data_IF_707337641453
#
_entry.id   IF_707337641453
#
_cell.length_a   1.000
_cell.length_b   1.000
_cell.length_c   1.000
_cell.angle_alpha   90.00
_cell.angle_beta   90.00
_cell.angle_gamma   90.00
#
_symmetry.space_group_name_H-M   'P 1'
#
loop_
_entity.id
_entity.type
_entity.pdbx_description
1 polymer ?
#
# COMPACT_ATOMS: atom_id res chain seq x y z
N UNK A 1 26.47 35.74 50.87
CA UNK A 1 26.35 34.45 50.70
C UNK A 1 25.94 34.55 49.31
N UNK A 2 26.02 34.30 48.39
CA UNK A 2 25.51 34.04 46.88
C UNK A 2 25.37 32.30 47.08
N UNK A 3 24.76 31.67 46.76
CA UNK A 3 24.81 30.06 46.33
C UNK A 3 24.46 30.21 45.16
N UNK A 4 26.23 29.50 44.99
CA UNK A 4 26.55 29.11 43.27
C UNK A 4 25.84 27.70 42.86
N UNK A 5 24.27 27.70 42.58
CA UNK A 5 23.68 26.64 42.06
C UNK A 5 24.51 26.10 40.98
N UNK A 6 24.78 24.68 41.20
CA UNK A 6 26.06 24.27 40.16
C UNK A 6 24.61 23.51 39.38
N UNK A 7 24.64 23.86 38.35
CA UNK A 7 24.34 22.95 36.89
C UNK A 7 25.03 21.48 37.06
N UNK A 8 24.26 20.47 37.04
CA UNK A 8 24.26 19.54 37.17
C UNK A 8 24.88 18.91 35.60
N UNK A 9 26.32 17.93 35.36
CA UNK A 9 26.52 17.82 34.11
C UNK A 9 25.38 17.14 33.69
N UNK A 10 25.23 17.14 32.17
CA UNK A 10 24.42 16.64 31.61
C UNK A 10 25.60 15.37 30.89
N UNK A 11 24.43 14.08 31.62
CA UNK A 11 25.21 12.70 31.25
C UNK A 11 25.13 12.36 29.69
N UNK A 12 26.02 12.89 28.89
CA UNK A 12 26.38 12.39 27.56
C UNK A 12 25.53 10.79 27.28
N UNK A 13 24.63 10.86 26.34
CA UNK A 13 24.26 9.60 26.27
C UNK A 13 25.03 8.59 25.68
N UNK A 14 24.58 7.17 26.38
CA UNK A 14 25.03 6.19 26.33
C UNK A 14 24.41 5.72 25.05
N UNK A 15 26.05 5.03 23.92
CA UNK A 15 25.93 3.97 22.39
C UNK A 15 26.25 3.17 22.97
N UNK A 16 25.75 2.15 22.26
CA UNK A 16 25.62 0.88 21.72
C UNK A 16 26.68 0.64 20.35
N UNK A 17 27.52 -0.14 20.17
CA UNK A 17 28.17 -0.63 19.12
C UNK A 17 28.34 -2.25 19.43
N UNK A 18 28.50 -2.62 18.00
CA UNK A 18 28.25 -4.05 17.85
C UNK A 18 28.93 -4.55 16.07
N UNK A 19 29.54 -5.19 15.63
CA UNK A 19 29.91 -4.99 14.74
C UNK A 19 29.21 -6.21 14.01
N UNK A 20 28.45 -6.11 12.90
CA UNK A 20 27.85 -7.39 12.11
C UNK A 20 28.45 -7.50 10.85
N UNK A 21 27.69 -8.89 10.50
CA UNK A 21 28.29 -8.99 9.24
C UNK A 21 27.02 -10.21 8.39
N UNK A 22 25.96 -10.01 8.64
CA UNK A 22 24.48 -10.70 8.10
C UNK A 22 24.04 -11.19 6.88
N UNK A 23 23.92 -12.31 6.13
CA UNK A 23 23.80 -12.07 4.71
C UNK A 23 21.71 -12.54 5.02
N UNK A 24 21.43 -11.75 3.82
CA UNK A 24 20.28 -11.58 3.52
C UNK A 24 19.76 -11.17 2.40
N UNK A 25 18.66 -11.50 1.87
CA UNK A 25 17.51 -10.57 0.47
C UNK A 25 17.02 -9.23 0.88
N UNK A 26 17.66 -8.02 0.32
CA UNK A 26 17.67 -6.68 0.79
C UNK A 26 16.13 -6.21 0.23
N UNK A 27 15.67 -6.36 -1.16
CA UNK A 27 14.27 -6.61 -1.44
C UNK A 27 13.61 -7.01 -0.49
N UNK A 28 13.57 -8.14 0.07
CA UNK A 28 12.71 -8.86 0.59
C UNK A 28 12.55 -8.41 2.27
N UNK A 29 13.51 -7.27 2.24
CA UNK A 29 13.58 -7.03 4.09
C UNK A 29 12.60 -5.36 3.62
N UNK A 30 13.48 -4.66 2.34
CA UNK A 30 12.18 -3.80 1.86
C UNK A 30 10.96 -3.72 2.07
N UNK A 31 10.30 -5.11 0.98
CA UNK A 31 8.99 -5.35 0.93
C UNK A 31 8.05 -5.83 2.39
N UNK A 32 9.23 -6.33 3.39
CA UNK A 32 8.71 -6.87 4.80
C UNK A 32 8.23 -5.27 5.43
N UNK A 33 9.10 -4.36 5.55
CA UNK A 33 9.08 -2.93 5.89
C UNK A 33 7.93 -2.11 5.75
N UNK A 34 7.21 -2.41 4.21
CA UNK A 34 6.20 -2.03 3.42
C UNK A 34 4.73 -2.77 3.98
N UNK A 35 4.90 -3.74 4.19
CA UNK A 35 4.25 -4.67 4.66
C UNK A 35 3.87 -4.79 6.33
N UNK A 36 4.45 -3.51 7.21
CA UNK A 36 4.60 -3.83 8.37
C UNK A 36 4.69 -4.78 9.08
N UNK A 37 5.76 -5.69 9.01
CA UNK A 37 6.00 -7.02 9.10
C UNK A 37 7.22 -7.00 10.24
N UNK A 38 8.08 -5.98 9.69
CA UNK A 38 9.24 -5.66 11.00
C UNK A 38 8.84 -4.25 11.74
N UNK A 39 8.77 -4.53 13.14
CA UNK A 39 8.75 -3.74 14.25
C UNK A 39 9.64 -2.73 14.19
N UNK A 40 9.29 -1.48 14.37
CA UNK A 40 9.59 -0.32 14.64
C UNK A 40 10.72 0.10 13.28
N UNK A 41 10.24 0.08 12.04
CA UNK A 41 10.88 0.28 10.57
C UNK A 41 9.87 0.39 9.87
N UNK A 42 10.51 1.98 9.60
CA UNK A 42 9.49 3.06 9.29
C UNK A 42 9.08 2.41 7.89
N UNK A 43 7.90 2.30 7.14
CA UNK A 43 7.62 2.08 6.05
C UNK A 43 8.28 2.72 4.81
N UNK A 44 8.61 2.39 3.98
CA UNK A 44 10.14 3.08 3.26
C UNK A 44 8.93 4.07 2.34
N UNK A 45 7.89 3.75 1.88
CA UNK A 45 6.51 4.45 0.68
C UNK A 45 5.37 5.71 1.91
N UNK A 46 6.11 5.34 2.92
CA UNK A 46 4.59 6.19 3.82
C UNK A 46 5.09 7.40 3.80
N UNK A 47 6.31 8.46 3.50
CA UNK A 47 6.17 9.95 3.52
C UNK A 47 6.60 10.04 2.13
N UNK A 48 5.62 9.45 0.99
CA UNK A 48 5.62 10.01 -0.60
C UNK A 48 4.34 10.14 -0.77
N UNK A 49 3.96 11.08 -1.84
CA UNK A 49 2.56 10.54 -2.25
C UNK A 49 1.29 9.71 -2.89
N UNK A 50 0.53 8.86 -2.42
CA UNK A 50 0.23 7.83 -2.75
C UNK A 50 0.27 7.36 -4.32
N UNK A 51 0.71 6.39 -4.40
CA UNK A 51 0.86 5.45 -5.92
C UNK A 51 0.70 4.41 -5.78
N UNK A 52 0.90 3.40 -7.20
CA UNK A 52 0.60 1.87 -7.16
C UNK A 52 1.77 1.62 -6.25
N UNK A 53 2.01 0.46 -5.60
CA UNK A 53 3.42 0.00 -4.64
C UNK A 53 3.62 -1.35 -5.24
N UNK A 54 5.21 -1.13 -5.67
CA UNK A 54 5.70 -2.41 -5.94
C UNK A 54 6.09 -3.23 -5.11
N UNK A 55 5.93 -2.86 -3.85
CA UNK A 55 6.41 -3.31 -2.28
C UNK A 55 5.36 -4.18 -1.58
N UNK A 56 3.80 -3.27 -2.13
CA UNK A 56 3.03 -4.08 -1.53
C UNK A 56 2.26 -4.97 -2.16
N UNK A 57 2.99 -5.09 -3.37
CA UNK A 57 1.89 -5.61 -4.87
C UNK A 57 2.72 -7.56 -4.61
N UNK A 58 2.23 -8.17 -5.52
CA UNK A 58 2.48 -9.52 -5.92
C UNK A 58 3.68 -9.16 -7.24
N UNK A 59 4.91 -9.49 -6.98
CA UNK A 59 6.19 -9.74 -7.61
C UNK A 59 5.85 -9.77 -9.16
N UNK A 60 4.62 -10.23 -9.69
CA UNK A 60 4.54 -10.72 -10.85
C UNK A 60 4.21 -9.01 -12.00
N UNK A 61 3.57 -7.87 -10.92
CA UNK A 61 3.48 -6.81 -10.99
C UNK A 61 4.57 -6.24 -11.92
N UNK A 62 4.13 -5.59 -13.48
CA UNK A 62 5.30 -4.44 -14.28
C UNK A 62 4.29 -3.51 -14.23
N UNK A 63 5.47 -2.43 -13.33
CA UNK A 63 4.89 -0.84 -13.58
C UNK A 63 5.32 -0.24 -14.70
N UNK A 64 5.27 0.48 -15.22
CA UNK A 64 5.49 1.31 -16.69
C UNK A 64 4.85 2.66 -16.81
N UNK A 65 5.82 3.52 -17.14
CA UNK A 65 5.01 4.75 -17.56
C UNK A 65 5.30 4.73 -19.06
N UNK A 66 5.86 3.78 -19.59
CA UNK A 66 5.23 3.39 -21.21
C UNK A 66 5.65 1.43 -21.38
N UNK A 67 5.04 0.90 -21.90
CA UNK A 67 5.07 -0.30 -21.85
C UNK A 67 6.23 -1.13 -22.64
N UNK A 68 7.45 -1.37 -22.06
CA UNK A 68 8.84 -1.71 -22.41
C UNK A 68 9.22 -2.79 -21.55
N UNK A 69 8.70 -3.79 -21.60
CA UNK A 69 9.77 -4.97 -20.83
C UNK A 69 11.00 -4.88 -21.45
N UNK A 70 12.11 -4.41 -20.76
CA UNK A 70 13.14 -4.98 -20.74
C UNK A 70 13.43 -5.00 -19.33
N UNK A 71 14.25 -6.08 -19.22
CA UNK A 71 14.43 -7.17 -18.19
C UNK A 71 15.18 -6.15 -16.69
N UNK A 72 14.77 -6.65 -15.32
CA UNK A 72 15.26 -7.05 -14.06
C UNK A 72 15.08 -5.64 -13.56
N UNK A 73 13.95 -4.82 -13.58
CA UNK A 73 14.07 -3.42 -12.64
C UNK A 73 14.46 -3.69 -10.72
N UNK A 74 15.43 -3.52 -10.56
CA UNK A 74 15.90 -3.52 -8.95
C UNK A 74 14.83 -2.35 -8.75
N UNK A 75 14.14 -2.39 -7.41
CA UNK A 75 13.60 -1.48 -7.02
C UNK A 75 14.65 -0.64 -6.53
N UNK A 76 15.12 0.68 -6.98
CA UNK A 76 15.84 1.63 -6.64
C UNK A 76 15.21 3.08 -5.94
N UNK A 77 15.38 3.56 -4.76
CA UNK A 77 14.61 4.72 -4.25
C UNK A 77 14.60 5.66 -5.06
N UNK A 78 15.61 5.92 -6.25
CA UNK A 78 15.61 7.12 -7.40
C UNK A 78 14.23 6.80 -8.17
N UNK A 79 13.90 5.49 -8.42
CA UNK A 79 12.64 5.04 -9.28
C UNK A 79 11.32 6.02 -8.78
N UNK A 80 11.57 5.41 -7.32
CA UNK A 80 10.41 5.41 -6.14
C UNK A 80 9.68 7.19 -6.52
N UNK A 81 11.17 8.01 -6.32
CA UNK A 81 10.88 9.17 -6.06
C UNK A 81 10.57 9.87 -7.24
N UNK A 82 11.11 9.10 -8.81
CA UNK A 82 10.99 9.94 -10.09
C UNK A 82 9.94 9.00 -11.12
N UNK A 83 9.70 7.72 -10.39
CA UNK A 83 8.79 6.93 -11.43
C UNK A 83 7.49 6.93 -11.41
N UNK A 84 6.78 6.87 -12.62
CA UNK A 84 5.09 6.99 -12.49
C UNK A 84 4.69 5.49 -12.00
N UNK A 85 4.27 5.24 -11.22
CA UNK A 85 3.83 4.37 -10.63
C UNK A 85 2.20 4.09 -10.77
N UNK A 86 1.64 4.53 -11.36
CA UNK A 86 0.10 5.10 -12.01
C UNK A 86 -0.42 3.94 -12.77
N UNK A 87 0.61 3.01 -13.65
CA UNK A 87 0.27 1.83 -14.44
C UNK A 87 0.69 0.38 -14.59
N UNK A 88 0.04 -0.26 -14.54
CA UNK A 88 0.47 -1.50 -14.00
C UNK A 88 -0.42 -3.00 -15.45
N UNK A 89 0.52 -3.54 -15.46
CA UNK A 89 -0.19 -5.12 -16.09
C UNK A 89 0.46 -6.14 -15.67
N UNK A 90 -0.02 -7.38 -15.96
CA UNK A 90 0.40 -8.93 -15.84
C UNK A 90 -0.42 -9.78 -16.83
N UNK A 91 1.05 -10.86 -17.12
CA UNK A 91 0.56 -12.00 -18.02
C UNK A 91 0.26 -12.95 -17.23
N UNK A 92 -0.77 -13.16 -16.33
CA UNK A 92 -0.79 -14.06 -15.72
C UNK A 92 -2.58 -14.69 -14.90
N UNK A 93 -2.58 -15.36 -13.96
CA UNK A 93 -3.53 -15.30 -13.12
C UNK A 93 -4.02 -13.91 -12.02
N UNK A 94 -5.21 -14.13 -11.70
CA UNK A 94 -5.14 -12.74 -10.78
C UNK A 94 -4.15 -12.65 -9.73
N UNK A 95 -3.61 -11.46 -9.53
CA UNK A 95 -2.87 -11.41 -8.37
C UNK A 95 -2.85 -9.61 -7.76
N UNK A 96 -2.74 -9.47 -6.29
CA UNK A 96 -3.18 -8.96 -5.79
C UNK A 96 -2.08 -7.20 -6.03
N UNK A 97 -2.74 -5.74 -6.24
CA UNK A 97 -2.24 -4.66 -6.26
C UNK A 97 -2.27 -3.72 -5.84
N UNK A 98 -1.76 -3.33 -4.33
CA UNK A 98 -1.78 -1.97 -3.61
C UNK A 98 -1.35 -0.59 -3.37
N UNK A 99 -1.82 0.12 -3.56
CA UNK A 99 -1.11 1.57 -3.23
C UNK A 99 -0.20 1.86 -2.36
N UNK A 100 0.80 2.73 -2.17
CA UNK A 100 1.59 2.80 -1.41
C UNK A 100 1.34 3.09 0.33
N UNK A 101 0.11 4.03 0.47
CA UNK A 101 -0.25 4.33 1.42
C UNK A 101 -1.99 3.76 1.71
N UNK A 102 -1.76 3.62 3.08
CA UNK A 102 -3.35 3.38 3.35
C UNK A 102 -4.03 5.11 3.45
N UNK A 103 -5.74 4.59 3.66
CA UNK A 103 -6.45 6.09 3.38
C UNK A 103 -6.99 6.31 4.89
N UNK A 104 -6.90 7.61 5.30
CA UNK A 104 -7.17 8.26 6.57
C UNK A 104 -8.70 8.23 6.76
N UNK A 105 -9.20 8.30 7.93
CA UNK A 105 -10.67 8.39 8.38
C UNK A 105 -11.20 9.71 8.78
N UNK A 106 -10.43 11.20 7.91
CA UNK A 106 -10.88 12.23 8.46
C UNK A 106 -11.85 13.07 7.48
N UNK A 107 -11.63 12.33 6.85
CA UNK A 107 -12.82 12.87 4.95
C UNK A 107 -13.20 11.73 4.13
N UNK A 108 -13.75 12.29 3.11
CA UNK A 108 -14.47 11.36 1.86
C UNK A 108 -13.29 11.30 1.46
N UNK A 109 -12.75 10.03 0.65
CA UNK A 109 -11.53 10.19 -0.57
C UNK A 109 -12.33 9.42 -1.81
N UNK A 110 -11.93 10.06 -3.15
CA UNK A 110 -12.42 8.97 -4.13
C UNK A 110 -10.69 9.42 -5.01
N UNK A 111 -10.75 8.47 -5.79
CA UNK A 111 -9.47 7.79 -6.82
C UNK A 111 -10.27 7.33 -8.26
N UNK A 112 -9.40 6.96 -9.39
CA UNK A 112 -9.97 6.36 -10.28
C UNK A 112 -9.08 5.25 -10.34
N UNK A 113 -9.87 3.93 -11.26
CA UNK A 113 -8.77 3.62 -12.08
C UNK A 113 -9.53 3.22 -13.57
N UNK A 114 -8.48 3.83 -14.37
CA UNK A 114 -8.84 3.62 -15.61
C UNK A 114 -8.39 2.11 -16.63
N UNK A 115 -9.31 1.58 -16.33
CA UNK A 115 -9.44 0.10 -18.06
C UNK A 115 -8.59 -0.09 -18.63
N UNK A 116 -7.76 0.31 -19.07
CA UNK A 116 -7.28 0.43 -20.23
C UNK A 116 -7.49 0.09 -21.64
N UNK A 117 -7.90 0.65 -22.74
CA UNK A 117 -8.27 0.15 -23.86
C UNK A 117 -7.34 -0.82 -24.88
N UNK A 118 -5.77 -0.66 -24.37
CA UNK A 118 -4.82 -1.29 -24.89
C UNK A 118 -4.87 -2.96 -24.03
N UNK A 119 -5.76 -3.23 -22.88
CA UNK A 119 -5.83 -4.35 -22.27
C UNK A 119 -6.46 -5.80 -23.50
N UNK A 120 -6.11 -6.64 -23.03
CA UNK A 120 -6.26 -7.62 -23.76
C UNK A 120 -7.76 -8.24 -23.80
N UNK A 121 -8.58 -8.71 -24.68
CA UNK A 121 -10.06 -8.34 -24.70
C UNK A 121 -10.56 -9.52 -23.65
N UNK A 122 -9.74 -10.96 -23.24
CA UNK A 122 -10.18 -11.75 -22.82
C UNK A 122 -9.96 -11.18 -21.33
N UNK A 123 -8.97 -10.08 -20.61
CA UNK A 123 -8.90 -9.23 -19.87
C UNK A 123 -9.72 -9.12 -18.46
N UNK A 124 -9.66 -9.00 -17.48
CA UNK A 124 -10.54 -8.77 -16.44
C UNK A 124 -9.65 -7.95 -15.22
N UNK A 125 -10.75 -7.29 -14.60
CA UNK A 125 -10.66 -6.26 -13.49
C UNK A 125 -11.29 -6.51 -12.50
N UNK A 126 -10.67 -6.69 -11.10
CA UNK A 126 -10.76 -6.37 -9.56
C UNK A 126 -10.68 -4.68 -9.21
N UNK A 127 -11.20 -4.05 -8.82
CA UNK A 127 -11.24 -2.47 -7.70
C UNK A 127 -11.85 -2.68 -6.70
N UNK A 128 -11.26 -2.09 -5.79
CA UNK A 128 -11.45 -1.17 -4.62
C UNK A 128 -10.20 -1.72 -3.24
N UNK A 129 -10.54 -2.13 -1.87
CA UNK A 129 -9.47 -2.18 -1.19
C UNK A 129 -8.91 -3.12 -0.11
N UNK A 130 -7.71 -3.12 -0.03
CA UNK A 130 -6.91 -4.27 1.12
C UNK A 130 -6.39 -3.86 1.63
N UNK A 131 -6.33 -4.75 2.90
CA UNK A 131 -5.54 -4.57 4.02
C UNK A 131 -4.16 -5.18 3.43
N UNK A 132 -2.78 -4.77 3.91
CA UNK A 132 -1.44 -5.47 4.10
C UNK A 132 -1.32 -7.04 4.21
N UNK A 133 -2.43 -7.68 5.43
CA UNK A 133 -2.63 -8.73 5.33
C UNK A 133 -3.17 -9.76 4.10
N UNK A 134 -4.27 -9.15 3.35
CA UNK A 134 -4.56 -9.57 2.16
C UNK A 134 -3.64 -10.20 1.09
N UNK A 135 -3.95 -11.79 0.98
CA UNK A 135 -2.89 -12.48 -0.05
C UNK A 135 -2.75 -12.04 -1.57
N UNK A 136 -1.78 -11.59 -1.56
CA UNK A 136 -0.91 -11.27 -2.71
C UNK A 136 -0.89 -11.63 -3.80
N UNK A 137 -0.93 -13.01 -3.97
CA UNK A 137 -1.26 -13.99 -5.06
C UNK A 137 -2.53 -14.31 -5.56
N UNK A 138 -3.72 -14.20 -4.93
CA UNK A 138 -5.15 -14.15 -5.22
C UNK A 138 -6.03 -12.62 -5.43
N UNK A 139 -6.92 -12.60 -5.93
CA UNK A 139 -7.85 -11.23 -6.10
C UNK A 139 -7.98 -10.78 -4.96
N UNK A 140 -8.31 -9.53 -5.37
CA UNK A 140 -9.06 -8.77 -4.09
C UNK A 140 -10.01 -9.15 -3.80
N UNK A 141 -10.39 -9.23 -2.78
CA UNK A 141 -11.88 -9.54 -1.96
C UNK A 141 -11.85 -11.48 -1.59
N UNK A 142 -10.61 -11.97 -2.01
CA UNK A 142 -11.19 -13.47 -1.85
C UNK A 142 -11.04 -13.92 -0.12
N UNK A 143 -10.62 -13.30 0.49
CA UNK A 143 -10.28 -13.06 1.89
C UNK A 143 -11.07 -12.26 2.25
N UNK A 144 -11.33 -12.00 3.89
CA UNK A 144 -11.75 -11.02 4.85
C UNK A 144 -10.55 -9.74 4.99
N UNK A 145 -9.74 -9.60 3.93
CA UNK A 145 -8.76 -8.59 4.12
C UNK A 145 -9.24 -8.10 2.79
N UNK A 146 -9.71 -7.82 2.01
CA UNK A 146 -10.34 -6.63 0.75
C UNK A 146 -12.24 -6.91 0.83
N UNK A 147 -12.71 -5.57 -0.19
CA UNK A 147 -13.12 -5.57 -0.67
C UNK A 147 -13.38 -5.08 -2.01
N UNK A 148 -14.02 -5.72 -3.22
CA UNK A 148 -13.90 -5.29 -4.61
C UNK A 148 -15.16 -4.49 -5.37
N UNK A 149 -15.25 -4.42 -6.29
CA UNK A 149 -15.83 -4.48 -7.69
C UNK A 149 -15.37 -5.34 -8.99
N UNK A 150 -15.87 -5.95 -9.68
CA UNK A 150 -15.72 -6.81 -10.34
C UNK A 150 -16.08 -6.37 -12.02
N UNK A 151 -15.44 -6.32 -12.83
CA UNK A 151 -15.80 -5.97 -14.13
C UNK A 151 -16.83 -6.92 -14.83
N UNK A 152 -17.00 -7.93 -14.69
CA UNK A 152 -18.17 -9.13 -15.23
C UNK A 152 -19.33 -8.56 -13.84
N UNK A 153 -19.70 -7.73 -13.14
CA UNK A 153 -20.21 -7.24 -12.43
C UNK A 153 -20.14 -8.04 -11.32
N UNK A 154 -20.78 -7.41 -9.88
CA UNK A 154 -20.51 -7.66 -8.11
C UNK A 154 -19.97 -7.09 -7.55
N UNK A 155 -20.23 -6.96 -6.18
CA UNK A 155 -19.28 -6.71 -5.31
C UNK A 155 -18.90 -7.81 -4.54
N UNK A 156 -17.49 -7.83 -4.09
CA UNK A 156 -17.20 -9.38 -3.35
C UNK A 156 -16.51 -8.76 -2.25
N UNK A 157 -16.36 -9.48 -1.40
CA UNK A 157 -15.77 -9.80 -0.16
C UNK A 157 -15.54 -11.25 0.70
N UNK A 158 -14.48 -11.84 0.97
CA UNK A 158 -14.55 -13.11 1.49
C UNK A 158 -15.02 -14.33 0.76
N UNK A 159 -14.53 -14.09 -0.71
CA UNK A 159 -14.48 -14.73 -1.90
C UNK A 159 -15.91 -15.16 -2.26
N UNK A 160 -17.00 -14.15 -1.44
CA UNK A 160 -18.36 -14.35 -1.53
C UNK A 160 -19.03 -12.93 -2.37
N UNK A 161 -19.82 -12.99 -2.88
CA UNK A 161 -20.59 -12.02 -4.00
C UNK A 161 -21.43 -11.27 -2.89
N UNK A 162 -21.78 -9.86 -2.10
CA UNK A 162 -22.54 -9.32 -0.90
C UNK A 162 -23.84 -9.62 -2.20
N UNK A 163 -24.84 -9.81 -1.21
CA UNK A 163 -26.54 -9.96 -1.88
C UNK A 163 -26.72 -9.05 -1.98
N UNK A 164 -26.12 -7.78 -2.00
CA UNK A 164 -27.02 -6.12 -2.36
C UNK A 164 -25.96 -6.12 -4.55
N UNK A 165 -25.51 -7.22 -4.47
CA UNK A 165 -24.38 -7.15 -5.53
C UNK A 165 -25.37 -7.39 -6.82
N UNK A 166 -26.59 -8.09 -7.04
CA UNK A 166 -27.32 -8.10 -8.41
C UNK A 166 -27.48 -6.82 -8.89
N UNK A 167 -26.85 -5.62 -7.95
CA UNK A 167 -27.11 -4.54 -8.73
C UNK A 167 -26.32 -3.78 -9.20
N UNK A 168 -24.95 -4.33 -8.81
CA UNK A 168 -24.06 -3.85 -9.21
C UNK A 168 -23.73 -3.76 -10.96
N UNK A 169 -23.65 -2.69 -11.87
CA UNK A 169 -23.61 -2.87 -13.02
C UNK A 169 -22.29 -3.35 -12.90
N UNK A 170 -22.16 -3.99 -14.62
CA UNK A 170 -20.74 -4.13 -14.97
C UNK A 170 -19.84 -3.28 -15.70
N UNK A 171 -18.77 -2.99 -15.76
CA UNK A 171 -17.46 -2.49 -16.04
C UNK A 171 -16.86 -3.18 -17.25
N UNK A 172 -16.32 -2.06 -18.67
CA UNK A 172 -15.14 -2.53 -19.28
C UNK A 172 -14.08 -2.29 -19.87
N UNK A 173 -13.10 -2.82 -20.65
CA UNK A 173 -12.06 -2.10 -21.32
C UNK A 173 -12.59 -0.83 -22.16
N UNK A 174 -12.00 0.42 -21.31
CA UNK A 174 -12.24 1.90 -21.64
C UNK A 174 -12.86 2.86 -20.63
N UNK A 175 -13.49 2.30 -19.56
CA UNK A 175 -14.34 2.77 -18.68
C UNK A 175 -13.05 3.21 -17.65
N UNK A 176 -13.76 4.07 -17.61
CA UNK A 176 -13.24 4.73 -15.56
C UNK A 176 -13.64 4.65 -14.83
N UNK A 177 -13.83 3.96 -13.47
CA UNK A 177 -13.88 3.21 -12.55
C UNK A 177 -13.20 4.29 -11.32
N UNK A 178 -14.28 4.93 -10.69
CA UNK A 178 -14.43 5.80 -9.52
C UNK A 178 -14.53 4.52 -8.48
N UNK A 179 -13.98 5.14 -7.21
CA UNK A 179 -14.31 4.64 -5.98
C UNK A 179 -14.41 5.65 -4.85
N UNK A 180 -15.11 5.56 -4.42
CA UNK A 180 -15.75 6.62 -3.24
C UNK A 180 -15.13 5.74 -1.66
N UNK A 181 -14.11 6.46 -1.03
CA UNK A 181 -14.10 5.75 0.58
C UNK A 181 -14.64 6.99 1.30
N UNK A 182 -15.88 6.51 1.95
CA UNK A 182 -17.08 7.51 2.98
C UNK A 182 -16.62 6.93 4.64
N UNK A 183 -15.92 7.34 5.08
CA UNK A 183 -15.60 7.10 7.07
C UNK A 183 -17.31 7.65 7.12
N UNK A 184 -17.58 6.44 7.69
CA UNK A 184 -19.11 7.03 9.22
C UNK A 184 -18.61 6.51 10.02
N UNK A 185 -19.71 7.14 11.10
CA UNK A 185 -19.06 7.37 12.70
C UNK A 185 -19.02 5.97 12.95
N UNK A 186 -19.49 4.55 12.67
CA UNK A 186 -18.98 3.22 13.01
C UNK A 186 -18.46 2.10 12.37
N UNK A 187 -18.72 2.69 10.74
CA UNK A 187 -18.00 1.97 9.54
C UNK A 187 -17.45 2.44 8.42
N UNK A 188 -16.95 2.14 7.61
CA UNK A 188 -17.02 2.70 6.03
C UNK A 188 -17.98 2.01 5.50
N UNK A 189 -18.05 3.17 4.15
CA UNK A 189 -18.61 2.77 2.97
C UNK A 189 -17.68 2.71 1.90
N UNK A 190 -18.16 1.91 0.85
CA UNK A 190 -17.59 1.84 -0.51
C UNK A 190 -18.67 2.11 -1.61
N UNK A 191 -18.70 3.45 -2.35
CA UNK A 191 -19.47 3.62 -3.15
C UNK A 191 -18.52 3.58 -4.84
N UNK A 192 -19.00 3.44 -5.96
CA UNK A 192 -19.11 3.01 -6.73
C UNK A 192 -18.84 4.05 -8.06
N UNK A 193 -18.37 4.63 -9.46
CA UNK A 193 -18.82 5.41 -9.96
C UNK A 193 -18.17 4.12 -11.42
N UNK A 194 -18.88 5.05 -12.41
CA UNK A 194 -18.45 4.56 -13.80
C UNK A 194 -18.93 5.25 -14.63
N UNK A 195 -17.62 5.85 -15.10
CA UNK A 195 -17.24 6.94 -15.97
C UNK A 195 -18.32 8.49 -15.04
N UNK A 196 -18.06 8.47 -14.36
CA UNK A 196 -18.60 9.45 -13.27
C UNK A 196 -19.73 9.26 -13.22
N UNK A 197 -20.82 8.45 -13.89
CA UNK A 197 -21.96 8.07 -12.71
C UNK A 197 -21.90 7.35 -11.46
N UNK A 198 -22.49 7.66 -10.63
CA UNK A 198 -22.71 7.18 -9.23
C UNK A 198 -23.61 6.05 -9.33
N UNK A 199 -22.92 4.74 -9.45
CA UNK A 199 -23.80 3.44 -9.31
C UNK A 199 -24.31 3.34 -7.74
N UNK A 200 -24.06 4.22 -6.75
CA UNK A 200 -24.38 3.78 -5.10
C UNK A 200 -23.03 3.23 -4.18
N UNK A 201 -23.93 2.77 -3.02
CA UNK A 201 -22.76 2.10 -2.02
C UNK A 201 -22.83 0.85 -2.31
N UNK A 202 -22.37 -0.18 -2.02
CA UNK A 202 -22.69 -1.05 -2.02
C UNK A 202 -21.90 -2.19 -1.19
N UNK A 203 -21.17 -1.25 -0.14
CA UNK A 203 -20.57 -1.90 1.30
C UNK A 203 -20.61 -0.43 2.17
N UNK A 204 -21.64 -1.01 2.96
CA UNK A 204 -21.77 0.33 4.33
C UNK A 204 -21.53 -0.33 6.33
N UNK A 205 -20.18 -2.08 5.80
CA UNK A 205 -20.33 -2.35 7.38
C UNK A 205 -18.74 -2.62 7.35
N UNK A 206 -17.68 -1.66 6.41
CA UNK A 206 -16.42 -2.47 6.54
C UNK A 206 -15.83 -1.65 7.97
N UNK A 207 -14.98 -2.76 7.94
CA UNK A 207 -14.24 -2.54 9.88
C UNK A 207 -13.13 -1.32 9.65
N UNK A 208 -14.21 -0.12 10.62
CA UNK A 208 -12.68 0.92 10.88
C UNK A 208 -11.55 0.73 11.27
N UNK A 209 -11.07 -0.31 12.03
CA UNK A 209 -9.83 -0.78 12.66
C UNK A 209 -9.01 -1.13 11.86
N UNK A 210 -9.35 -1.53 10.93
CA UNK A 210 -8.30 -2.56 10.05
C UNK A 210 -7.89 -1.14 8.84
N UNK A 211 -6.69 -0.98 8.51
CA UNK A 211 -5.76 -0.35 7.51
C UNK A 211 -5.70 -0.40 6.36
N UNK A 212 -6.96 0.07 5.59
CA UNK A 212 -7.21 0.05 3.68
C UNK A 212 -6.77 0.73 2.99
N UNK A 213 -6.28 0.09 2.02
CA UNK A 213 -5.39 0.50 0.77
C UNK A 213 -5.82 0.41 -0.35
N UNK A 214 -5.89 1.53 -1.35
CA UNK A 214 -6.55 1.41 -2.93
C UNK A 214 -6.01 0.36 -3.28
N UNK A 215 -6.85 -0.66 -4.03
CA UNK A 215 -6.28 -1.85 -4.68
C UNK A 215 -6.63 -2.28 -5.76
N UNK A 216 -6.26 -2.99 -6.17
CA UNK A 216 -6.86 -3.82 -7.94
C UNK A 216 -6.09 -5.26 -8.21
N UNK A 217 -6.65 -6.22 -9.16
CA UNK A 217 -6.29 -7.18 -9.08
C UNK A 217 -6.51 -7.41 -10.51
N UNK A 218 -5.85 -7.71 -11.56
CA UNK A 218 -5.86 -7.89 -12.98
C UNK A 218 -5.96 -9.61 -13.35
N UNK A 219 -6.13 -9.51 -14.25
CA UNK A 219 -6.03 -10.88 -14.84
C UNK A 219 -5.85 -10.68 -16.31
N UNK A 220 -5.06 -11.73 -16.94
CA UNK A 220 -4.92 -11.84 -18.78
C UNK A 220 -4.74 -10.76 -19.23
N UNK A 221 -2.94 -9.93 -18.96
CA UNK A 221 -2.84 -8.44 -19.45
C UNK A 221 -3.35 -7.54 -19.36
N UNK A 222 -4.43 -7.34 -18.68
CA UNK A 222 -5.36 -5.99 -18.64
C UNK A 222 -4.36 -5.43 -17.78
N UNK A 223 -4.76 -4.39 -18.68
CA UNK A 223 -3.42 -2.41 -18.63
C UNK A 223 -4.27 -1.50 -17.56
N UNK A 224 -4.00 -1.24 -16.54
CA UNK A 224 -4.70 -0.40 -15.37
C UNK A 224 -3.78 0.94 -15.07
N UNK A 225 -4.39 1.89 -15.41
CA UNK A 225 -3.91 3.21 -14.78
C UNK A 225 -4.75 3.98 -13.90
N UNK A 226 -3.67 3.61 -12.16
CA UNK A 226 -4.88 4.51 -10.79
C UNK A 226 -4.83 6.02 -11.34
N UNK A 227 -5.10 6.69 -10.81
CA UNK A 227 -5.43 8.34 -11.09
C UNK A 227 -6.11 8.72 -9.34
N UNK A 228 -4.68 8.73 -8.23
CA UNK A 228 -5.03 9.38 -6.76
C UNK A 228 -4.77 10.56 -6.89
N UNK A 229 -4.84 11.29 -7.73
CA UNK A 229 -4.38 12.73 -7.67
C UNK A 229 -5.57 13.75 -8.69
N UNK A 230 -6.10 15.11 -8.23
CA UNK A 230 -6.48 15.95 -9.10
C UNK A 230 -5.63 16.39 -10.14
N UNK A 231 -6.23 16.68 -11.01
CA UNK A 231 -7.80 16.25 -11.87
C UNK A 231 -8.06 14.78 -11.95
N UNK A 232 -9.04 14.89 -11.81
CA UNK A 232 -10.01 13.18 -12.19
C UNK A 232 -10.38 13.53 -13.34
N UNK A 233 -10.58 12.46 -14.01
CA UNK A 233 -11.64 12.55 -15.68
C UNK A 233 -13.05 12.79 -15.08
N UNK A 234 -13.33 11.99 -14.35
CA UNK A 234 -14.84 12.47 -13.23
C UNK A 234 -14.72 13.30 -12.07
N UNK A 235 -14.42 14.46 -11.97
CA UNK A 235 -14.76 15.00 -10.23
C UNK A 235 -15.96 14.44 -9.61
N UNK A 236 -15.46 14.03 -8.79
CA UNK A 236 -16.74 14.20 -7.76
C UNK A 236 -17.58 15.34 -7.02
N UNK A 237 -16.67 16.32 -7.27
CA UNK A 237 -16.92 17.72 -6.41
C UNK A 237 -15.87 17.62 -5.34
N UNK A 238 -15.81 18.93 -4.71
CA UNK A 238 -15.44 19.46 -3.49
C UNK A 238 -15.16 18.73 -2.35
N UNK A 239 -16.86 18.28 -1.98
CA UNK A 239 -16.86 17.32 -0.48
C UNK A 239 -15.63 16.00 -0.42
N UNK A 240 -14.86 15.51 -1.92
CA UNK A 240 -14.02 14.30 -1.78
C UNK A 240 -12.68 14.81 -1.75
N UNK A 241 -11.71 14.38 -0.87
CA UNK A 241 -10.25 14.92 -0.88
C UNK A 241 -9.44 13.56 -2.14
N UNK A 242 -8.74 14.05 -2.83
CA UNK A 242 -7.75 13.48 -3.40
C UNK A 242 -6.60 12.32 -2.51
N UNK A 243 -6.80 11.22 -2.51
CA UNK A 243 -5.96 10.31 -1.74
C UNK A 243 -4.32 10.60 -1.91
N UNK A 244 -4.03 11.39 -2.60
CA UNK A 244 -2.47 12.12 -3.29
C UNK A 244 -2.24 13.62 -1.94
N UNK A 245 -3.41 14.19 -1.63
CA UNK A 245 -3.47 14.93 -0.73
C UNK A 245 -2.93 14.78 0.98
N UNK A 246 -3.73 13.33 1.21
CA UNK A 246 -3.28 13.38 2.50
C UNK A 246 -2.20 13.38 3.26
N UNK A 247 -2.29 13.86 4.15
CA UNK A 247 -1.23 14.10 5.04
C UNK A 247 -0.33 13.33 5.12
N UNK A 248 0.77 13.23 5.70
CA UNK A 248 1.93 12.24 6.51
C UNK A 248 1.07 11.71 7.61
N UNK A 249 1.14 10.71 7.94
CA UNK A 249 1.07 9.98 9.13
C UNK A 249 1.99 10.20 9.95
N UNK A 250 1.70 10.73 11.50
CA UNK A 250 2.70 10.59 12.73
C UNK A 250 2.75 9.27 12.77
N UNK A 251 4.27 8.54 12.36
CA UNK A 251 5.06 7.45 12.77
C UNK A 251 5.44 7.44 13.78
N UNK A 252 5.00 7.41 14.99
CA UNK A 252 5.43 8.08 16.19
C UNK A 252 5.83 6.64 17.06
N UNK A 253 5.70 5.88 16.56
CA UNK A 253 6.63 4.20 17.50
C UNK A 253 7.08 3.33 16.45
N UNK A 254 7.79 4.57 14.91
CA UNK A 254 8.82 3.50 13.82
C UNK A 254 9.39 4.78 13.77
N UNK A 255 10.84 3.97 13.95
CA UNK A 255 11.85 5.58 13.97
C UNK A 255 13.34 4.80 12.76
N UNK A 256 13.04 3.33 12.85
CA UNK A 256 14.37 2.90 12.43
C UNK A 256 14.15 3.41 10.34
N UNK A 257 14.33 3.50 9.82
CA UNK A 257 14.73 3.51 8.47
C UNK A 257 15.13 2.11 8.10
N UNK A 258 14.25 1.66 7.03
CA UNK A 258 14.65 0.25 6.20
C UNK A 258 16.47 0.45 5.63
N UNK A 259 16.77 1.38 5.14
CA UNK A 259 17.85 1.52 4.85
C UNK A 259 19.36 1.36 5.35
N UNK A 260 19.03 2.09 6.52
CA UNK A 260 19.91 2.34 7.54
C UNK A 260 19.98 0.98 8.25
N UNK A 261 18.49 0.20 8.35
CA UNK A 261 18.92 -0.89 9.14
C UNK A 261 19.29 -2.36 8.02
N UNK A 262 19.74 -2.31 6.60
CA UNK A 262 20.25 -2.70 5.72
C UNK A 262 21.34 -2.45 5.99
N UNK A 263 21.93 -1.31 6.16
CA UNK A 263 23.05 -0.84 6.58
C UNK A 263 23.88 -1.58 7.50
N UNK A 264 23.13 -1.26 9.05
CA UNK A 264 23.63 -2.33 9.83
C UNK A 264 23.59 -3.48 9.75
N UNK A 265 22.87 -4.01 9.65
CA UNK A 265 22.65 -5.95 9.34
C UNK A 265 24.15 -5.99 8.72
N UNK A 266 24.88 -5.15 7.39
CA UNK A 266 26.17 -5.49 6.70
C UNK A 266 27.43 -4.90 7.15
N UNK A 267 27.18 -4.19 8.41
CA UNK A 267 28.38 -3.41 8.76
C UNK A 267 28.09 -3.64 10.28
N UNK A 268 27.88 -2.44 11.26
CA UNK A 268 27.81 -2.37 12.49
C UNK A 268 26.78 -1.83 12.63
N UNK A 269 26.07 -1.84 13.87
CA UNK A 269 25.13 -1.16 14.83
C UNK A 269 25.84 -0.27 15.77
N UNK A 270 25.62 1.23 15.53
CA UNK A 270 25.94 2.37 16.47
C UNK A 270 24.80 2.57 16.96
N UNK A 271 23.77 2.77 17.62
CA UNK A 271 22.87 3.55 18.45
C UNK A 271 22.66 3.78 20.00
N UNK A 272 21.63 4.45 20.37
CA UNK A 272 21.58 4.82 21.81
C UNK A 272 21.41 3.12 22.14
N UNK A 273 21.95 3.59 23.10
CA UNK A 273 21.87 2.11 24.50
C UNK A 273 19.93 1.80 23.97
N UNK A 274 19.73 2.66 24.80
CA UNK A 274 17.58 2.63 24.92
C UNK A 274 16.79 2.06 23.89
N UNK A 275 17.57 2.15 22.35
CA UNK A 275 16.99 1.75 21.57
C UNK A 275 17.61 0.37 20.79
N UNK A 276 18.46 -0.44 21.68
CA UNK A 276 19.32 -1.69 21.30
C UNK A 276 18.49 -2.65 21.06
N UNK A 277 17.43 -3.28 21.97
CA UNK A 277 16.13 -3.81 21.99
C UNK A 277 15.42 -3.99 20.44
N UNK A 278 14.89 -2.45 20.39
CA UNK A 278 14.33 -2.35 18.79
C UNK A 278 15.12 -2.89 17.93
N UNK A 279 15.64 -2.66 17.63
CA UNK A 279 17.12 -2.97 16.57
C UNK A 279 17.11 -4.53 16.37
N UNK A 280 17.43 -5.22 17.47
CA UNK A 280 17.52 -6.63 17.44
C UNK A 280 16.34 -7.36 17.71
N UNK A 281 14.97 -6.39 17.62
CA UNK A 281 13.90 -7.42 17.23
C UNK A 281 13.81 -7.22 15.90
N UNK A 282 13.93 -5.59 15.20
CA UNK A 282 13.93 -5.73 13.86
C UNK A 282 14.58 -6.72 12.70
N UNK A 283 15.82 -6.77 13.05
CA UNK A 283 16.41 -7.87 12.46
C UNK A 283 16.34 -9.28 12.71
N UNK A 284 15.95 -9.75 13.98
CA UNK A 284 15.70 -10.97 14.23
C UNK A 284 14.13 -10.83 13.63
N UNK A 285 13.21 -10.24 13.09
CA UNK A 285 12.40 -10.66 12.41
C UNK A 285 12.39 -10.09 10.86
N UNK A 286 13.80 -9.36 10.54
CA UNK A 286 13.93 -9.51 8.95
C UNK A 286 14.74 -10.67 8.36
N UNK A 287 15.37 -11.88 9.26
CA UNK A 287 15.84 -12.61 8.96
C UNK A 287 15.13 -14.15 9.11
N UNK A 288 14.08 -14.00 9.49
CA UNK A 288 13.49 -14.91 9.47
C UNK A 288 12.84 -15.39 7.81
N UNK A 289 12.96 -16.83 7.48
CA UNK A 289 12.86 -17.24 5.64
C UNK A 289 11.10 -16.57 5.79
N UNK A 290 10.91 -16.72 4.07
CA UNK A 290 9.60 -15.92 3.35
C UNK A 290 8.63 -17.00 4.00
N UNK A 291 8.54 -17.89 3.90
CA UNK A 291 8.26 -19.27 3.81
C UNK A 291 7.43 -19.55 5.40
N UNK A 292 7.92 -19.03 6.56
CA UNK A 292 7.93 -19.01 8.04
C UNK A 292 7.40 -18.20 8.20
N UNK A 293 6.99 -17.02 7.95
CA UNK A 293 6.09 -15.84 8.27
C UNK A 293 4.87 -15.79 7.98
N UNK A 294 4.26 -15.61 9.25
CA UNK A 294 2.87 -15.47 9.20
C UNK A 294 2.20 -14.23 8.29
N UNK A 295 2.03 -14.36 6.89
CA UNK A 295 1.55 -13.49 6.71
C UNK A 295 -0.40 -13.19 6.68
#
# INVERSE_FOLDING_TARGET
>A
MSSNRGRKPRKTPEFFHEQLNLSFEELGLIRRAALGLLPYVIDPESQFPIHLSPLKSSRNYIFSDKLTKNDSDRIELSHIENGNYDRVTLDSGYRLCRASRRLQLDQKYYWEFHFCPESHPDSHLRVGIATTKADMEAPVAVDQEGYCFRDLGGSYHNGHRNHNASLTETFKIGDIIGIGFVPNEKSISLQLFINGIDKGIFFDNIEKKLKWIPSLSIFKNAVVKANFKRPFAFDPGQDWGAPYDMKNEDMNDCFIDVYQLCHIMKTEISCKTEDKDCYFEAMDKALIPAHLMAI
#
